data_IF_006724340337
#
_entry.id   IF_006724340337
#
_cell.length_a   1.000
_cell.length_b   1.000
_cell.length_c   1.000
_cell.angle_alpha   90.00
_cell.angle_beta   90.00
_cell.angle_gamma   90.00
#
_symmetry.space_group_name_H-M   'P 1'
#
loop_
_entity.id
_entity.type
_entity.pdbx_description
1 polymer ?
#
# COMPACT_ATOMS: atom_id res chain seq x y z
N UNK A 1 -5.08 -16.63 23.17
CA UNK A 1 -5.62 -16.71 22.14
C UNK A 1 -6.12 -15.48 21.08
N UNK A 2 -7.05 -14.93 21.79
CA UNK A 2 -7.71 -13.48 21.06
C UNK A 2 -7.03 -12.32 20.88
N UNK A 3 -5.69 -12.27 21.66
CA UNK A 3 -5.33 -11.13 20.91
C UNK A 3 -4.00 -11.22 19.97
N UNK A 4 -3.92 -12.51 19.27
CA UNK A 4 -3.44 -13.11 17.57
C UNK A 4 -3.95 -12.92 17.25
N UNK A 5 -5.17 -13.34 17.03
CA UNK A 5 -6.85 -13.03 15.74
C UNK A 5 -6.95 -11.98 15.94
N UNK A 6 -7.64 -10.69 16.60
CA UNK A 6 -7.42 -9.43 16.75
C UNK A 6 -6.65 -8.57 15.79
N UNK A 7 -5.19 -8.77 15.69
CA UNK A 7 -4.28 -8.60 14.86
C UNK A 7 -4.47 -8.80 13.29
N UNK A 8 -5.25 -10.08 12.93
CA UNK A 8 -5.05 -10.53 11.71
C UNK A 8 -6.57 -9.79 11.13
N UNK A 9 -7.43 -9.64 11.98
CA UNK A 9 -8.73 -9.16 11.29
C UNK A 9 -8.54 -7.91 10.00
N UNK A 10 -7.85 -6.94 10.20
CA UNK A 10 -7.79 -5.92 8.69
C UNK A 10 -7.50 -6.67 7.41
N UNK A 11 -6.17 -7.41 7.72
CA UNK A 11 -5.71 -8.44 6.53
C UNK A 11 -6.38 -9.36 6.02
N UNK A 12 -7.51 -9.91 6.97
CA UNK A 12 -8.61 -11.24 6.49
C UNK A 12 -9.65 -10.23 5.90
N UNK A 13 -10.03 -8.80 6.61
CA UNK A 13 -11.31 -7.92 5.56
C UNK A 13 -10.43 -8.28 4.70
N UNK A 14 -9.71 -7.21 4.54
CA UNK A 14 -8.67 -7.19 3.23
C UNK A 14 -8.61 -7.85 2.23
N UNK A 15 -8.12 -9.15 2.30
CA UNK A 15 -8.04 -10.59 1.79
C UNK A 15 -9.51 -10.72 1.48
N UNK A 16 -10.32 -11.01 1.79
CA UNK A 16 -11.37 -11.11 1.64
C UNK A 16 -12.31 -10.21 0.54
N UNK A 17 -12.43 -8.77 1.03
CA UNK A 17 -12.33 -7.85 -0.42
C UNK A 17 -12.08 -8.19 -1.86
N UNK A 18 -10.80 -8.21 -1.74
CA UNK A 18 -9.75 -8.49 -2.83
C UNK A 18 -10.43 -9.82 -3.72
N UNK A 19 -10.55 -11.03 -2.63
CA UNK A 19 -10.86 -12.35 -3.28
C UNK A 19 -12.39 -12.59 -3.61
N UNK A 20 -13.44 -11.66 -3.16
CA UNK A 20 -14.57 -11.47 -4.08
C UNK A 20 -14.56 -10.68 -5.34
N UNK A 21 -13.96 -9.40 -4.82
CA UNK A 21 -14.22 -8.53 -6.42
C UNK A 21 -13.18 -9.26 -7.41
N UNK A 22 -11.87 -10.04 -6.77
CA UNK A 22 -11.54 -10.92 -8.51
C UNK A 22 -12.51 -12.18 -8.69
N UNK A 23 -13.13 -12.93 -7.92
CA UNK A 23 -14.37 -13.57 -8.58
C UNK A 23 -15.38 -12.99 -8.79
N UNK A 24 -15.86 -11.96 -8.50
CA UNK A 24 -17.44 -11.30 -9.12
C UNK A 24 -16.63 -10.49 -10.89
N UNK A 25 -15.37 -10.58 -11.03
CA UNK A 25 -14.86 -10.15 -12.40
C UNK A 25 -14.50 -8.97 -12.25
N UNK A 26 -14.89 -8.02 -10.89
CA UNK A 26 -14.59 -6.69 -10.90
C UNK A 26 -13.11 -6.12 -11.02
N UNK A 27 -13.19 -5.19 -11.77
CA UNK A 27 -11.34 -4.44 -12.25
C UNK A 27 -11.70 -3.25 -11.96
N UNK A 28 -10.72 -2.86 -11.31
CA UNK A 28 -10.51 -1.45 -10.65
C UNK A 28 -9.14 -0.91 -11.12
N UNK A 29 -8.99 0.19 -11.87
CA UNK A 29 -7.55 0.11 -12.51
C UNK A 29 -7.21 1.55 -12.37
N UNK A 30 -6.40 2.64 -12.20
CA UNK A 30 -5.69 3.81 -12.64
C UNK A 30 -4.56 3.79 -13.42
N UNK A 31 -5.07 4.67 -14.48
CA UNK A 31 -4.26 5.52 -15.57
C UNK A 31 -4.19 6.98 -15.35
N UNK A 32 -3.49 7.73 -16.38
CA UNK A 32 -3.72 9.46 -16.60
C UNK A 32 -5.35 9.78 -16.68
N UNK A 33 -6.20 9.00 -16.97
CA UNK A 33 -7.51 9.26 -17.34
C UNK A 33 -8.94 8.40 -16.59
N UNK A 34 -8.35 7.93 -15.65
CA UNK A 34 -9.01 7.05 -15.13
C UNK A 34 -9.89 8.38 -13.78
N UNK A 35 -11.18 7.88 -13.43
CA UNK A 35 -11.94 8.62 -13.00
C UNK A 35 -11.69 8.45 -10.99
N UNK A 36 -11.99 9.45 -10.43
CA UNK A 36 -11.85 9.55 -9.12
C UNK A 36 -12.00 8.25 -8.15
N UNK A 37 -13.20 7.38 -9.06
CA UNK A 37 -13.39 5.98 -8.29
C UNK A 37 -12.16 4.90 -8.39
N UNK A 38 -11.73 4.83 -9.07
CA UNK A 38 -10.72 3.80 -9.44
C UNK A 38 -9.47 3.84 -8.59
N UNK A 39 -9.14 5.19 -8.23
CA UNK A 39 -8.08 5.46 -7.32
C UNK A 39 -8.37 4.76 -5.64
N UNK A 40 -9.90 4.95 -5.19
CA UNK A 40 -9.66 4.40 -4.22
C UNK A 40 -9.84 2.93 -4.42
N UNK A 41 -10.02 2.10 -5.64
CA UNK A 41 -10.62 0.84 -5.37
C UNK A 41 -9.33 0.10 -6.12
N UNK A 42 -8.94 0.77 -6.81
CA UNK A 42 -7.79 -0.22 -7.61
C UNK A 42 -7.03 -1.27 -6.72
N UNK A 43 -6.33 -0.98 -5.44
CA UNK A 43 -5.62 -1.60 -4.43
C UNK A 43 -6.13 -2.79 -3.92
N UNK A 44 -7.87 -3.08 -4.31
CA UNK A 44 -8.50 -4.72 -4.01
C UNK A 44 -8.24 -5.12 -5.15
N UNK A 45 -7.92 -4.77 -6.68
CA UNK A 45 -8.16 -5.79 -7.25
C UNK A 45 -6.65 -6.05 -7.93
N UNK A 46 -6.85 -7.05 -8.97
CA UNK A 46 -5.33 -7.31 -9.03
C UNK A 46 -5.47 -8.07 -10.88
N UNK A 47 -4.29 -8.36 -11.32
CA UNK A 47 -4.00 -8.59 -12.99
C UNK A 47 -4.50 -9.91 -13.24
N UNK A 48 -4.29 -10.99 -12.01
CA UNK A 48 -4.59 -12.11 -12.44
C UNK A 48 -4.26 -12.98 -11.02
N UNK A 49 -4.40 -14.68 -10.73
CA UNK A 49 -4.32 -14.99 -9.36
C UNK A 49 -3.03 -14.71 -9.06
N UNK A 50 -2.08 -15.14 -10.02
CA UNK A 50 -0.49 -15.24 -9.11
C UNK A 50 -0.49 -13.68 -8.49
N UNK A 51 -0.70 -12.72 -9.12
CA UNK A 51 -0.67 -11.43 -8.72
C UNK A 51 -1.10 -10.86 -7.42
N UNK A 52 -2.59 -11.62 -7.37
CA UNK A 52 -3.32 -11.37 -6.33
C UNK A 52 -2.37 -12.09 -4.62
N UNK A 53 -2.06 -13.81 -5.27
CA UNK A 53 -2.01 -14.81 -4.23
C UNK A 53 -0.29 -13.97 -3.96
N UNK A 54 0.55 -13.70 -4.24
CA UNK A 54 1.66 -12.31 -3.81
C UNK A 54 1.60 -11.40 -2.93
N UNK A 55 0.78 -10.70 -3.19
CA UNK A 55 0.08 -9.61 -2.29
C UNK A 55 -0.56 -10.19 -0.97
N UNK A 56 -1.39 -11.06 -1.43
CA UNK A 56 -1.86 -11.55 -0.07
C UNK A 56 -0.61 -12.35 0.91
N UNK A 57 0.39 -13.35 0.50
CA UNK A 57 1.45 -13.61 0.88
C UNK A 57 2.03 -12.51 2.13
N UNK A 58 2.23 -11.63 1.11
CA UNK A 58 2.91 -10.24 2.07
C UNK A 58 2.43 -9.34 2.73
N UNK A 59 0.24 -9.16 2.42
CA UNK A 59 -0.31 -8.90 3.61
C UNK A 59 -0.54 -9.68 5.16
N UNK A 60 -0.08 -11.23 4.76
CA UNK A 60 -0.24 -11.82 5.61
C UNK A 60 0.93 -12.00 6.38
N UNK A 61 1.91 -11.78 5.84
CA UNK A 61 3.67 -11.73 6.64
C UNK A 61 3.89 -10.37 7.39
N UNK A 62 3.47 -9.31 6.59
CA UNK A 62 3.07 -8.30 7.68
C UNK A 62 2.44 -8.10 8.48
N UNK A 63 0.92 -8.61 8.48
CA UNK A 63 -0.22 -8.28 9.32
C UNK A 63 -0.35 -7.23 10.17
N UNK A 64 -0.83 -5.84 9.21
CA UNK A 64 -0.88 -4.96 9.36
C UNK A 64 -2.21 -4.34 10.59
N UNK A 65 -2.00 -3.79 11.68
CA UNK A 65 -2.72 -2.96 12.19
C UNK A 65 -3.50 -1.97 11.84
N UNK A 66 -5.11 -2.15 12.20
CA UNK A 66 -5.75 -1.05 12.08
C UNK A 66 -5.28 0.44 11.63
N UNK A 67 -4.65 1.28 12.37
CA UNK A 67 -4.36 2.33 12.20
C UNK A 67 -3.21 2.68 11.31
N UNK A 68 -2.55 0.71 10.53
CA UNK A 68 -1.31 1.03 9.77
C UNK A 68 -1.99 0.69 8.26
N UNK A 69 -3.27 -0.09 8.50
CA UNK A 69 -3.58 -0.11 7.25
C UNK A 69 -4.58 0.98 6.89
N UNK A 70 -5.07 1.85 7.42
CA UNK A 70 -5.22 3.52 7.47
C UNK A 70 -4.37 4.33 6.63
N UNK A 71 -3.50 4.28 7.40
CA UNK A 71 -2.10 4.98 6.69
C UNK A 71 -1.88 4.80 5.60
N UNK A 72 -1.59 3.21 5.41
CA UNK A 72 -1.35 2.54 3.79
C UNK A 72 -2.10 2.65 2.84
N UNK A 73 -3.64 2.57 3.53
CA UNK A 73 -4.57 3.23 2.17
C UNK A 73 -4.52 4.43 1.88
N UNK A 74 -4.53 5.06 2.85
CA UNK A 74 -4.76 6.69 2.59
C UNK A 74 -3.66 7.39 1.51
N UNK A 75 -2.36 6.55 1.85
CA UNK A 75 -0.83 6.76 1.16
C UNK A 75 -0.98 6.37 -0.12
N UNK A 76 -1.46 4.83 -0.27
CA UNK A 76 -1.49 4.60 -1.64
C UNK A 76 -2.84 5.64 -2.39
N UNK A 77 -3.61 5.49 -2.19
CA UNK A 77 -4.85 6.58 -2.41
C UNK A 77 -4.44 7.65 -3.05
N UNK A 78 -3.51 8.63 -1.95
CA UNK A 78 -2.92 9.69 -2.27
C UNK A 78 -1.83 9.83 -3.76
N UNK A 79 -0.96 8.81 -3.15
CA UNK A 79 -0.05 8.47 -4.41
C UNK A 79 -0.37 8.27 -5.60
N UNK A 80 -1.72 7.46 -5.58
CA UNK A 80 -2.05 7.22 -7.56
C UNK A 80 -2.72 8.78 -8.06
N UNK A 81 -3.23 9.51 -7.39
CA UNK A 81 -3.67 11.17 -7.74
C UNK A 81 -2.30 12.09 -8.24
N UNK A 82 -1.11 10.98 -7.73
CA UNK A 82 -0.01 12.11 -8.08
C UNK A 82 0.36 11.54 -9.62
N UNK A 83 0.51 12.49 -10.97
CA UNK A 83 0.65 12.23 -12.24
C UNK A 83 2.27 11.18 -12.52
N UNK A 84 3.04 11.65 -11.62
CA UNK A 84 4.31 10.59 -11.68
C UNK A 84 3.68 9.24 -11.00
N UNK A 85 2.90 8.91 -10.70
CA UNK A 85 2.68 7.49 -10.24
C UNK A 85 1.70 6.64 -11.54
N UNK A 86 1.27 7.89 -12.67
CA UNK A 86 0.95 6.50 -13.69
C UNK A 86 1.86 6.01 -14.52
N UNK A 87 1.66 4.94 -15.05
CA UNK A 87 2.09 4.43 -16.34
C UNK A 87 1.24 4.15 -17.63
N UNK A 88 1.70 4.11 -18.61
CA UNK A 88 1.14 4.20 -19.97
C UNK A 88 0.11 2.56 -19.64
N UNK A 89 0.04 1.80 -19.24
CA UNK A 89 -0.22 0.61 -18.99
C UNK A 89 -1.31 0.87 -17.33
N UNK A 90 -2.56 0.34 -17.56
CA UNK A 90 -3.04 0.19 -15.98
C UNK A 90 -2.71 -0.15 -14.56
N UNK A 91 -2.89 0.41 -13.80
CA UNK A 91 -2.12 -0.26 -12.28
C UNK A 91 -3.26 -0.34 -11.47
N UNK A 92 -2.87 -1.92 -11.06
CA UNK A 92 -3.86 -2.35 -10.04
C UNK A 92 -3.06 -3.06 -8.78
N UNK A 93 -3.79 -3.24 -7.63
CA UNK A 93 -3.15 -4.67 -6.69
C UNK A 93 -2.48 -3.15 -5.54
N UNK A 94 -2.39 -4.33 -4.38
CA UNK A 94 -2.25 -4.07 -2.99
C UNK A 94 -0.51 -3.76 -2.83
N UNK A 95 -0.14 -3.53 -3.68
CA UNK A 95 1.66 -3.70 -3.00
C UNK A 95 1.75 -2.18 -3.18
N UNK A 96 1.18 -1.46 -3.50
CA UNK A 96 1.65 -0.09 -2.99
C UNK A 96 0.50 0.34 -1.75
N UNK A 97 0.25 -0.07 -1.23
CA UNK A 97 -0.95 -0.08 0.34
C UNK A 97 0.48 -0.83 1.29
N UNK A 98 0.80 -1.89 0.55
CA UNK A 98 1.73 -2.99 1.89
C UNK A 98 3.08 -2.04 1.80
N UNK A 99 3.41 -1.15 0.62
CA UNK A 99 4.78 -0.37 0.98
C UNK A 99 4.04 0.89 1.87
N UNK A 100 2.99 1.58 1.78
CA UNK A 100 2.51 2.46 2.69
C UNK A 100 2.40 2.22 4.06
N UNK A 101 2.08 0.86 4.21
CA UNK A 101 2.14 -0.06 5.50
C UNK A 101 3.38 -0.38 5.94
N UNK A 102 4.18 -0.76 5.34
CA UNK A 102 5.84 -1.15 5.77
C UNK A 102 6.56 0.28 6.21
N UNK A 103 5.96 1.48 5.73
CA UNK A 103 7.06 2.97 5.91
C UNK A 103 6.43 3.16 7.36
N UNK A 104 5.93 2.36 8.68
CA UNK A 104 5.91 2.60 9.81
C UNK A 104 7.23 2.01 10.43
N UNK A 105 7.22 0.62 10.09
CA UNK A 105 8.48 0.25 10.74
C UNK A 105 9.74 1.04 9.97
N UNK A 106 10.03 1.67 8.95
CA UNK A 106 11.01 2.46 8.72
C UNK A 106 11.11 3.59 9.43
N UNK A 107 9.97 4.35 10.22
CA UNK A 107 10.03 5.55 10.70
C UNK A 107 10.05 4.54 12.45
N UNK A 108 9.35 4.09 12.98
CA UNK A 108 9.96 3.61 14.43
C UNK A 108 11.18 3.20 14.84
N UNK A 109 11.75 2.20 13.65
CA UNK A 109 13.51 2.10 13.92
C UNK A 109 14.51 3.18 13.35
N UNK A 110 13.55 4.05 12.85
CA UNK A 110 14.83 5.22 12.56
C UNK A 110 16.01 4.43 11.34
N UNK A 111 15.17 3.22 10.99
CA UNK A 111 16.16 2.45 9.19
C UNK A 111 15.97 3.58 7.99
N UNK A 112 17.35 3.74 7.84
CA UNK A 112 17.73 4.44 6.50
C UNK A 112 17.18 4.11 5.28
N UNK A 113 16.46 5.22 4.61
CA UNK A 113 15.64 5.30 3.61
C UNK A 113 16.57 4.93 2.50
N UNK A 114 17.68 4.93 2.29
CA UNK A 114 18.54 4.70 1.07
C UNK A 114 17.95 2.98 0.84
N UNK A 115 17.44 2.05 1.81
CA UNK A 115 17.29 0.79 1.30
C UNK A 115 16.60 0.73 0.51
N UNK A 116 15.16 1.17 0.69
CA UNK A 116 14.23 1.40 0.05
C UNK A 116 14.25 2.10 -1.46
N UNK A 117 15.05 2.85 -1.41
CA UNK A 117 15.54 3.37 -2.81
C UNK A 117 16.25 3.04 -3.46
N UNK A 118 16.92 1.97 -2.80
CA UNK A 118 18.00 1.18 -4.08
C UNK A 118 17.09 -0.20 -4.20
N UNK A 119 16.39 -0.79 -3.40
CA UNK A 119 15.07 -1.48 -3.54
C UNK A 119 14.07 -1.16 -4.67
N UNK A 120 13.73 0.19 -5.10
CA UNK A 120 13.41 0.66 -5.86
C UNK A 120 13.65 0.63 -7.27
N UNK A 121 14.90 1.46 -7.11
CA UNK A 121 15.73 1.23 -8.40
C UNK A 121 16.13 -0.10 -9.10
N UNK A 122 16.10 -1.45 -8.67
CA UNK A 122 15.64 -2.57 -8.96
C UNK A 122 14.32 -2.87 -9.60
N UNK A 123 13.42 -2.78 -8.53
CA UNK A 123 12.09 -2.65 -9.15
C UNK A 123 11.25 -1.87 -10.54
N UNK A 124 12.52 -0.50 -10.37
CA UNK A 124 12.10 0.39 -12.18
C UNK A 124 13.43 -0.85 -13.02
N UNK A 125 13.76 -2.04 -12.94
CA UNK A 125 14.15 -2.49 -14.59
C UNK A 125 13.00 -3.94 -14.48
N UNK A 126 11.85 -3.92 -13.55
CA UNK A 126 11.00 -4.98 -13.75
C UNK A 126 9.79 -4.50 -14.65
N UNK A 127 10.00 -5.16 -15.85
CA UNK A 127 8.94 -4.49 -16.87
C UNK A 127 7.47 -4.57 -15.95
N UNK A 128 6.55 -3.40 -16.42
CA UNK A 128 5.21 -3.67 -15.89
C UNK A 128 4.89 -3.27 -14.73
N UNK A 129 5.93 -3.77 -13.44
CA UNK A 129 6.12 -3.17 -12.41
C UNK A 129 5.84 -1.41 -11.85
N UNK A 130 5.33 -0.97 -11.37
CA UNK A 130 4.60 0.59 -10.86
C UNK A 130 5.71 1.28 -10.20
N UNK A 131 6.78 0.60 -9.61
CA UNK A 131 7.66 1.39 -8.80
C UNK A 131 7.59 2.75 -8.20
N UNK A 132 7.28 3.37 -9.14
CA UNK A 132 6.62 4.85 -8.53
C UNK A 132 5.66 5.01 -7.68
N UNK A 133 4.09 3.86 -7.77
CA UNK A 133 3.55 4.08 -6.66
C UNK A 133 3.68 3.23 -5.59
N UNK A 134 5.02 2.69 -5.43
CA UNK A 134 5.63 1.66 -4.22
C UNK A 134 6.12 2.96 -3.42
N UNK A 135 6.96 3.73 -4.42
CA UNK A 135 7.94 4.80 -3.48
C UNK A 135 7.18 5.93 -3.23
N UNK A 136 5.96 6.31 -3.77
CA UNK A 136 4.97 7.37 -3.56
C UNK A 136 4.32 7.21 -2.22
N UNK A 137 3.60 5.86 -2.17
CA UNK A 137 3.21 5.49 -1.30
C UNK A 137 3.54 5.02 0.14
N UNK A 138 5.25 4.95 -0.04
CA UNK A 138 6.03 5.00 1.12
C UNK A 138 6.54 6.07 1.69
N UNK A 139 6.31 7.03 0.97
CA UNK A 139 7.29 8.19 1.16
C UNK A 139 6.12 9.17 1.95
N UNK A 140 4.70 9.26 0.96
CA UNK A 140 3.53 10.03 1.69
C UNK A 140 3.06 9.09 3.44
N UNK A 141 3.50 8.07 3.52
CA UNK A 141 2.77 6.99 4.93
C UNK A 141 4.08 7.75 5.37
N UNK A 142 5.27 7.76 5.26
CA UNK A 142 6.49 7.50 6.31
C UNK A 142 6.26 9.10 6.58
N UNK A 143 6.38 10.68 6.03
CA UNK A 143 6.13 11.81 6.21
C UNK A 143 4.74 11.63 7.13
N UNK A 144 3.65 11.43 7.19
CA UNK A 144 2.04 11.10 7.84
C UNK A 144 2.86 10.59 9.16
N UNK A 145 3.69 9.48 9.45
CA UNK A 145 3.92 8.60 10.80
C UNK A 145 4.52 9.96 11.23
N UNK A 146 6.07 10.95 10.30
CA UNK A 146 6.56 11.94 11.18
C UNK A 146 5.37 13.06 11.61
N UNK A 147 4.52 13.13 10.92
CA UNK A 147 3.45 14.24 11.83
C UNK A 147 2.94 13.79 12.83
N UNK A 148 2.28 12.90 12.46
CA UNK A 148 1.66 12.01 14.04
C UNK A 148 2.93 12.15 15.48
N UNK A 149 4.18 11.76 15.04
CA UNK A 149 4.93 11.45 16.11
C UNK A 149 5.34 13.00 17.02
N UNK A 150 5.37 13.58 16.08
CA UNK A 150 5.68 15.21 16.11
C UNK A 150 4.59 15.82 17.37
N UNK A 151 3.33 15.80 16.63
CA UNK A 151 1.98 16.48 17.37
C UNK A 151 1.98 15.56 19.07
N UNK A 152 2.03 14.05 18.66
CA UNK A 152 2.05 13.28 20.31
C UNK A 152 3.10 13.99 20.96
N UNK A 153 4.37 14.07 20.54
CA UNK A 153 5.53 14.85 21.82
C UNK A 153 4.77 15.94 22.18
N UNK A 154 4.47 17.26 21.14
CA UNK A 154 4.12 18.60 21.81
C UNK A 154 2.77 19.12 22.90
N UNK A 155 1.90 17.48 22.35
CA UNK A 155 0.98 17.80 22.71
C UNK A 155 0.94 17.04 24.05
N UNK A 156 2.20 16.66 24.64
CA UNK A 156 2.11 16.11 26.23
C UNK A 156 3.32 17.07 27.00
N UNK A 157 3.67 18.45 26.34
CA UNK A 157 4.09 19.25 27.20
C UNK A 157 3.01 20.19 27.81
#
# INVERSE_FOLDING_TARGET
>A
MEGKLKRLIPSLIIALTSVILQLAGKHFYFDTNSIPYDHFLYTFTHANIFHLSLNLIALFQFKPRVKTCLIGYVSCVLASFVPLASLPVPTCGMSGFIMGCYARRYHAYKLSLWRIILSNIVMAFIPLFNWRIHLLSFLIAYIIYGVIQKISVHGRG
#
